data_IF_416517375641
#
_entry.id   IF_416517375641
#
_cell.length_a   1.000
_cell.length_b   1.000
_cell.length_c   1.000
_cell.angle_alpha   90.00
_cell.angle_beta   90.00
_cell.angle_gamma   90.00
#
_symmetry.space_group_name_H-M   'P 1'
#
loop_
_entity.id
_entity.type
_entity.pdbx_description
1 polymer ?
#
# COMPACT_ATOMS: atom_id res chain seq x y z
N UNK A 1 -9.87 14.79 -24.36
CA UNK A 1 -8.81 14.46 -23.00
C UNK A 1 -9.44 13.29 -22.94
N UNK A 2 -8.36 12.42 -22.79
CA UNK A 2 -7.97 10.79 -22.52
C UNK A 2 -8.19 10.81 -20.73
N UNK A 3 -9.29 10.04 -20.10
CA UNK A 3 -9.08 9.75 -18.84
C UNK A 3 -7.52 9.32 -18.24
N UNK A 4 -6.74 9.89 -17.09
CA UNK A 4 -5.87 9.38 -16.58
C UNK A 4 -6.18 7.81 -16.29
N UNK A 5 -5.60 6.57 -16.87
CA UNK A 5 -5.56 5.11 -16.67
C UNK A 5 -5.44 5.03 -14.71
N UNK A 6 -4.35 5.72 -14.18
CA UNK A 6 -4.07 5.64 -12.99
C UNK A 6 -5.00 6.28 -12.08
N UNK A 7 -6.28 6.81 -12.59
CA UNK A 7 -7.51 7.29 -12.02
C UNK A 7 -8.28 6.83 -12.01
N UNK A 8 -8.80 5.60 -13.28
CA UNK A 8 -9.55 4.81 -13.45
C UNK A 8 -9.52 3.17 -12.80
N UNK A 9 -10.66 2.87 -12.28
CA UNK A 9 -10.91 1.65 -12.12
C UNK A 9 -10.59 1.02 -13.10
N UNK A 10 -9.96 -0.26 -12.89
CA UNK A 10 -9.47 -0.99 -14.48
C UNK A 10 -9.09 -2.31 -13.68
N UNK A 11 -9.21 -3.54 -14.36
CA UNK A 11 -9.14 -4.74 -14.14
C UNK A 11 -7.75 -5.49 -15.08
N UNK A 12 -7.25 -4.74 -15.82
CA UNK A 12 -6.05 -4.91 -16.65
C UNK A 12 -4.81 -4.00 -16.70
N UNK A 13 -3.88 -4.70 -16.94
CA UNK A 13 -2.31 -4.50 -17.11
C UNK A 13 -2.28 -2.94 -18.36
N UNK A 14 -1.42 -2.37 -18.33
CA UNK A 14 -1.28 -1.48 -19.62
C UNK A 14 -1.27 -2.46 -20.92
N UNK A 15 -1.15 -3.43 -21.31
CA UNK A 15 -0.96 -4.40 -22.01
C UNK A 15 -2.29 -5.26 -22.40
N UNK A 16 -2.90 -5.32 -21.46
CA UNK A 16 -4.43 -5.73 -21.65
C UNK A 16 -5.20 -7.06 -20.93
N UNK A 17 -3.67 -7.60 -19.77
CA UNK A 17 -3.60 -8.77 -19.73
C UNK A 17 -4.40 -8.66 -17.94
N UNK A 18 -5.12 -9.20 -17.35
CA UNK A 18 -5.88 -9.61 -15.83
C UNK A 18 -4.84 -9.79 -15.09
N UNK A 19 -4.38 -8.66 -14.39
CA UNK A 19 -3.34 -8.89 -13.18
C UNK A 19 -3.98 -9.74 -11.75
N UNK A 20 -4.91 -10.38 -11.62
CA UNK A 20 -5.44 -11.05 -10.88
C UNK A 20 -6.13 -12.14 -11.55
N UNK A 21 -5.98 -13.37 -10.45
CA UNK A 21 -6.75 -14.36 -10.77
C UNK A 21 -8.91 -14.02 -10.15
N UNK A 22 -9.67 -13.81 -10.92
CA UNK A 22 -11.14 -13.98 -9.91
C UNK A 22 -10.77 -14.21 -8.51
N UNK A 23 -10.52 -15.47 -7.85
CA UNK A 23 -10.15 -16.32 -6.96
C UNK A 23 -9.33 -15.27 -5.37
N UNK A 24 -8.31 -14.63 -6.07
CA UNK A 24 -7.82 -13.79 -5.21
C UNK A 24 -9.04 -12.55 -4.53
N UNK A 25 -9.36 -11.68 -5.39
CA UNK A 25 -10.71 -10.46 -5.45
C UNK A 25 -11.21 -11.50 -4.57
N UNK A 26 -12.00 -12.73 -5.05
CA UNK A 26 -13.63 -13.03 -4.13
C UNK A 26 -12.90 -13.48 -3.17
N UNK A 27 -11.84 -14.21 -2.71
CA UNK A 27 -11.19 -14.41 -1.65
C UNK A 27 -11.38 -13.19 -0.64
N UNK A 28 -10.86 -11.81 -0.91
CA UNK A 28 -10.79 -10.99 0.33
C UNK A 28 -12.35 -10.30 0.32
N UNK A 29 -13.11 -10.34 -0.82
CA UNK A 29 -14.59 -10.01 -0.73
C UNK A 29 -15.31 -11.12 0.62
N UNK A 30 -14.84 -12.11 0.13
CA UNK A 30 -15.21 -13.32 1.15
C UNK A 30 -14.78 -13.14 2.90
N UNK A 31 -13.45 -12.62 2.63
CA UNK A 31 -12.82 -12.54 4.21
C UNK A 31 -13.66 -11.12 4.67
N UNK A 32 -14.04 -9.76 3.79
CA UNK A 32 -14.73 -9.14 4.79
C UNK A 32 -15.53 -9.39 5.06
N UNK A 33 -16.75 -10.46 4.69
CA UNK A 33 -18.31 -10.52 4.88
C UNK A 33 -17.76 -10.96 6.32
N UNK A 34 -16.87 -12.83 6.46
CA UNK A 34 -16.73 -13.79 7.30
C UNK A 34 -16.19 -12.93 9.07
N UNK A 35 -15.09 -12.06 9.03
CA UNK A 35 -13.96 -11.02 9.69
C UNK A 35 -14.27 -9.80 9.63
N UNK A 36 -14.05 -9.24 11.15
CA UNK A 36 -14.00 -7.83 11.75
C UNK A 36 -12.30 -7.64 12.15
N UNK A 37 -12.23 -6.54 10.99
CA UNK A 37 -10.41 -6.78 11.33
C UNK A 37 -10.36 -5.54 12.10
N UNK A 38 -9.55 -4.78 12.91
CA UNK A 38 -9.26 -3.58 13.27
C UNK A 38 -8.02 -2.69 12.56
N UNK A 39 -7.33 -3.46 11.76
CA UNK A 39 -6.50 -3.17 10.53
C UNK A 39 -6.57 -3.48 9.54
N UNK A 40 -6.66 -2.90 8.45
CA UNK A 40 -6.48 -3.56 7.10
C UNK A 40 -5.72 -3.01 6.19
N UNK A 41 -4.38 -4.14 5.62
CA UNK A 41 -3.28 -3.27 4.69
C UNK A 41 -4.00 -4.18 3.00
N UNK A 42 -3.80 -2.95 2.54
CA UNK A 42 -4.22 -3.23 0.74
C UNK A 42 -3.08 -2.30 -0.12
N UNK A 43 -2.75 -3.07 -1.08
CA UNK A 43 -1.70 -2.87 -1.68
C UNK A 43 -0.88 -3.62 -2.66
N UNK A 44 0.14 -3.52 -3.28
CA UNK A 44 0.41 -4.40 -4.04
C UNK A 44 1.54 -5.71 -3.72
N UNK A 45 2.40 -6.10 -3.94
CA UNK A 45 3.36 -7.34 -3.99
C UNK A 45 4.13 -6.98 -2.60
N UNK A 46 4.34 -5.89 -1.98
CA UNK A 46 5.35 -5.62 -0.62
C UNK A 46 4.34 -5.76 -0.05
N UNK A 47 2.82 -5.65 0.11
CA UNK A 47 1.75 -5.82 1.09
C UNK A 47 1.83 -7.35 0.98
N UNK A 48 1.23 -7.62 -0.12
CA UNK A 48 0.98 -9.63 -0.09
C UNK A 48 1.80 -10.44 0.56
N UNK A 49 3.47 -10.18 -0.13
CA UNK A 49 4.26 -10.97 0.45
C UNK A 49 4.82 -10.73 2.01
N UNK A 50 4.68 -9.49 2.64
CA UNK A 50 4.25 -9.18 4.04
C UNK A 50 4.14 -10.56 4.76
N UNK A 51 2.84 -10.33 4.65
CA UNK A 51 1.94 -12.12 4.96
C UNK A 51 2.84 -13.38 5.01
N UNK A 52 3.50 -13.70 3.93
CA UNK A 52 4.26 -14.92 3.95
C UNK A 52 5.41 -15.34 4.95
N UNK A 53 5.86 -13.78 5.55
CA UNK A 53 6.80 -13.94 6.54
C UNK A 53 6.92 -14.23 7.73
N UNK A 54 7.24 -14.67 8.94
CA UNK A 54 7.20 -14.86 9.84
C UNK A 54 6.73 -13.62 10.86
N UNK A 55 7.54 -12.28 10.51
CA UNK A 55 7.29 -11.46 10.97
C UNK A 55 5.38 -10.69 11.21
N UNK A 56 4.56 -11.10 10.08
CA UNK A 56 3.65 -10.61 9.78
C UNK A 56 2.70 -11.63 11.32
N UNK A 57 3.07 -12.75 11.45
CA UNK A 57 2.03 -13.54 12.78
C UNK A 57 2.88 -13.48 13.86
N UNK A 58 3.61 -12.14 13.65
CA UNK A 58 4.53 -11.95 15.29
C UNK A 58 4.10 -10.22 15.34
N UNK A 59 3.72 -9.64 14.53
CA UNK A 59 3.29 -7.80 14.09
C UNK A 59 2.28 -7.68 14.07
N UNK A 60 1.71 -8.28 13.06
CA UNK A 60 0.50 -7.59 12.22
C UNK A 60 -0.75 -8.44 12.71
N UNK A 61 -0.61 -10.30 12.94
CA UNK A 61 -2.24 -11.02 13.37
C UNK A 61 -2.46 -10.34 14.53
N UNK A 62 -1.74 -9.95 15.68
CA UNK A 62 -2.43 -9.35 17.16
C UNK A 62 -3.20 -8.33 16.89
N UNK A 63 -2.74 -7.52 15.93
CA UNK A 63 -3.53 -6.40 15.90
C UNK A 63 -5.10 -6.82 14.87
N UNK A 64 -5.55 -7.77 14.56
CA UNK A 64 -6.56 -8.24 14.16
C UNK A 64 -6.50 -7.64 12.35
N UNK A 65 -5.59 -7.62 11.87
CA UNK A 65 -4.89 -7.68 10.76
C UNK A 65 -5.49 -8.30 9.41
N UNK A 66 -6.07 -7.73 8.15
CA UNK A 66 -6.16 -8.56 7.19
C UNK A 66 -5.27 -7.75 5.82
N UNK A 67 -5.12 -8.80 5.47
CA UNK A 67 -3.91 -8.44 4.01
C UNK A 67 -4.56 -8.68 2.78
N UNK A 68 -5.34 -7.63 1.80
CA UNK A 68 -5.49 -7.08 0.68
C UNK A 68 -4.38 -6.72 -0.40
N UNK A 69 -3.72 -7.43 -0.60
CA UNK A 69 -2.26 -7.04 -1.02
C UNK A 69 -2.27 -7.99 -2.40
N UNK A 70 -1.97 -7.81 -3.74
CA UNK A 70 -2.18 -8.23 -4.91
C UNK A 70 -0.81 -8.26 -5.46
N UNK A 71 0.13 -9.26 -5.95
CA UNK A 71 0.96 -9.14 -6.93
C UNK A 71 0.75 -8.46 -7.66
N UNK A 72 2.09 -7.12 -8.53
CA UNK A 72 1.71 -6.66 -9.59
C UNK A 72 0.49 -5.06 -9.71
N UNK A 73 0.07 -5.42 -8.36
CA UNK A 73 -1.18 -4.39 -8.64
C UNK A 73 -0.49 -2.64 -8.82
N UNK A 74 -1.19 -1.79 -9.86
CA UNK A 74 -0.95 -0.26 -9.64
C UNK A 74 -2.27 0.41 -9.48
N UNK A 75 -2.38 1.67 -8.99
CA UNK A 75 -3.23 2.23 -8.33
C UNK A 75 -4.64 1.67 -9.00
N UNK A 76 -4.58 2.11 -10.39
CA UNK A 76 -5.72 1.82 -10.82
C UNK A 76 -6.70 0.26 -10.34
N UNK A 77 -5.83 -0.98 -10.39
CA UNK A 77 -6.51 -2.32 -10.02
C UNK A 77 -6.83 -2.34 -8.43
N UNK A 78 -6.07 -1.41 -7.68
CA UNK A 78 -6.41 -1.46 -5.37
C UNK A 78 -8.33 -0.56 -5.75
N UNK A 79 -7.97 0.25 -7.02
CA UNK A 79 -9.03 1.71 -7.06
C UNK A 79 -10.70 0.44 -7.58
N UNK A 80 -10.16 -0.35 -8.81
CA UNK A 80 -11.43 -1.40 -9.17
C UNK A 80 -11.32 -2.25 -7.82
N UNK A 81 -10.53 -3.03 -6.90
CA UNK A 81 -11.18 -4.11 -5.99
C UNK A 81 -11.75 -3.39 -5.17
N UNK A 82 -11.32 -2.15 -4.25
CA UNK A 82 -12.12 -1.49 -3.50
C UNK A 82 -13.46 -0.94 -3.70
N UNK A 83 -13.19 -0.76 -4.78
CA UNK A 83 -15.02 -0.20 -5.24
C UNK A 83 -15.89 -1.19 -5.89
N UNK A 84 -15.62 -2.50 -5.18
CA UNK A 84 -16.16 -3.87 -5.85
C UNK A 84 -16.28 -5.00 -5.09
N UNK A 85 -16.44 -4.49 -3.71
CA UNK A 85 -17.15 -5.35 -2.53
C UNK A 85 -15.54 -6.06 -1.20
N UNK A 86 -14.68 -5.07 -1.44
CA UNK A 86 -13.73 -5.51 -0.60
C UNK A 86 -14.10 -4.83 0.73
N UNK A 87 -14.55 -3.52 0.62
CA UNK A 87 -14.37 -2.97 1.96
C UNK A 87 -16.14 -2.52 2.22
N UNK A 88 -17.00 -3.71 1.87
CA UNK A 88 -18.58 -3.58 1.95
C UNK A 88 -19.45 -3.96 3.42
N UNK A 89 -18.47 -4.81 4.09
CA UNK A 89 -18.33 -5.61 5.20
C UNK A 89 -17.80 -5.47 6.29
N UNK A 90 -16.95 -3.98 6.49
CA UNK A 90 -15.71 -4.30 7.43
C UNK A 90 -16.02 -2.93 7.89
N UNK A 91 -15.00 -2.62 9.33
CA UNK A 91 -15.00 -1.26 9.50
C UNK A 91 -13.80 -1.20 10.73
N UNK A 92 -12.63 -1.56 9.64
CA UNK A 92 -11.05 -1.21 10.56
C UNK A 92 -10.95 -0.16 11.16
N UNK A 93 -10.31 0.46 12.40
CA UNK A 93 -9.69 1.56 12.77
C UNK A 93 -8.96 2.10 12.00
N UNK A 94 -7.84 1.59 11.22
CA UNK A 94 -6.87 2.20 10.32
C UNK A 94 -6.51 1.19 9.09
N UNK A 95 -6.58 1.90 7.69
CA UNK A 95 -6.38 1.17 6.05
C UNK A 95 -4.93 1.79 5.82
N UNK A 96 -3.95 0.85 5.84
CA UNK A 96 -2.79 0.51 5.26
C UNK A 96 -2.44 0.67 4.00
N UNK A 97 -2.46 1.58 3.14
CA UNK A 97 -2.28 1.54 1.53
C UNK A 97 -0.30 1.85 1.84
N UNK A 98 -0.17 0.71 0.66
CA UNK A 98 0.66 0.70 0.08
C UNK A 98 0.94 0.18 -1.21
N UNK A 99 0.81 1.18 -2.50
CA UNK A 99 0.54 0.75 -3.91
C UNK A 99 1.28 1.97 -4.90
N UNK A 100 1.62 1.66 -6.04
CA UNK A 100 2.38 2.72 -7.23
C UNK A 100 3.45 2.68 -7.60
N UNK A 101 4.53 1.72 -7.07
CA UNK A 101 5.92 1.33 -8.02
C UNK A 101 5.53 0.85 -8.93
N UNK A 102 4.50 -0.07 -9.09
CA UNK A 102 4.24 -0.84 -10.37
C UNK A 102 3.07 -0.10 -11.23
N UNK A 103 2.87 1.34 -10.82
CA UNK A 103 2.41 2.20 -11.90
C UNK A 103 3.65 2.81 -13.36
N UNK A 104 4.16 1.66 -13.89
CA UNK A 104 4.44 1.81 -15.10
C UNK A 104 3.94 2.64 -16.39
N UNK A 105 4.74 3.37 -17.02
CA UNK A 105 4.46 4.70 -17.68
C UNK A 105 3.53 5.70 -17.37
N UNK A 106 3.32 5.51 -16.05
CA UNK A 106 2.28 7.12 -15.45
C UNK A 106 3.95 8.25 -14.69
N UNK A 107 3.23 9.10 -14.71
CA UNK A 107 4.33 10.14 -13.91
C UNK A 107 3.64 10.52 -12.66
N UNK A 108 4.88 10.95 -11.48
CA UNK A 108 4.27 11.15 -10.26
C UNK A 108 2.99 11.91 -10.08
N UNK A 109 2.99 13.10 -10.46
CA UNK A 109 1.48 13.10 -10.28
C UNK A 109 -0.19 12.42 -10.25
N UNK A 110 0.45 11.74 -11.77
CA UNK A 110 -0.52 10.90 -12.14
C UNK A 110 -0.92 9.61 -10.58
N UNK A 111 0.46 9.02 -10.93
CA UNK A 111 0.52 8.34 -9.56
C UNK A 111 -0.20 8.68 -7.92
N UNK A 112 0.39 9.76 -7.92
CA UNK A 112 -0.05 10.48 -7.14
C UNK A 112 -1.96 10.68 -6.61
N UNK A 113 -2.09 10.99 -7.42
CA UNK A 113 -3.69 11.00 -8.24
C UNK A 113 -4.10 9.88 -7.66
N UNK A 114 -4.02 8.90 -8.42
CA UNK A 114 -4.70 7.50 -8.30
C UNK A 114 -4.17 6.89 -6.49
N UNK A 115 -3.07 7.68 -5.93
CA UNK A 115 -3.12 7.31 -4.56
C UNK A 115 -4.38 8.17 -3.58
N UNK A 116 -4.59 9.25 -4.11
CA UNK A 116 -5.92 9.97 -3.46
C UNK A 116 -6.73 10.05 -3.99
N UNK A 117 -7.36 9.17 -5.01
CA UNK A 117 -8.70 8.31 -5.89
C UNK A 117 -8.70 7.42 -4.79
N UNK A 118 -8.05 6.27 -4.27
CA UNK A 118 -8.24 5.25 -3.92
C UNK A 118 -8.39 5.49 -2.13
N UNK A 119 -7.43 6.88 -1.73
CA UNK A 119 -7.83 7.37 -0.42
C UNK A 119 -9.37 7.62 -0.11
N UNK A 120 -9.79 7.95 -0.98
CA UNK A 120 -11.48 8.95 -1.42
C UNK A 120 -12.43 7.91 -1.30
N UNK A 121 -11.94 6.53 -1.97
CA UNK A 121 -12.76 5.53 -2.11
C UNK A 121 -12.54 5.09 -0.50
N UNK A 122 -11.89 4.81 0.27
CA UNK A 122 -11.56 4.50 1.29
C UNK A 122 -12.42 5.67 2.53
N UNK A 123 -12.43 6.81 2.64
CA UNK A 123 -12.85 7.33 3.35
C UNK A 123 -14.75 7.65 3.26
N UNK A 124 -15.25 7.44 1.40
CA UNK A 124 -16.39 7.52 1.59
C UNK A 124 -17.03 5.90 2.04
N UNK A 125 -16.61 4.92 2.02
CA UNK A 125 -16.88 3.40 2.52
C UNK A 125 -16.54 3.58 3.81
N UNK A 126 -15.52 3.80 4.70
CA UNK A 126 -14.82 3.37 5.51
C UNK A 126 -15.00 4.73 6.08
N UNK A 127 -16.03 5.85 6.66
CA UNK A 127 -15.59 7.17 7.27
C UNK A 127 -14.81 7.10 8.49
N UNK A 128 -14.82 6.17 9.44
CA UNK A 128 -14.14 6.32 10.75
C UNK A 128 -12.64 5.72 10.56
N UNK A 129 -12.76 5.16 9.05
CA UNK A 129 -10.87 4.86 9.16
C UNK A 129 -9.90 5.65 9.10
N UNK A 130 -8.67 5.50 9.29
CA UNK A 130 -7.53 6.18 9.26
C UNK A 130 -6.86 5.74 7.62
N UNK A 131 -6.57 6.49 6.98
CA UNK A 131 -5.51 5.74 6.11
C UNK A 131 -4.30 6.53 6.25
N UNK A 132 -3.41 5.34 6.29
CA UNK A 132 -2.01 5.30 6.89
C UNK A 132 -1.37 4.60 5.68
N UNK A 133 -0.51 5.43 4.50
CA UNK A 133 -0.13 5.28 3.21
C UNK A 133 1.36 5.04 3.69
N UNK A 134 1.61 4.15 2.79
CA UNK A 134 3.55 4.14 3.45
C UNK A 134 4.47 4.47 1.79
N UNK A 135 5.23 5.08 1.84
CA UNK A 135 6.41 5.75 1.07
C UNK A 135 6.59 4.64 -0.08
N UNK A 136 6.89 4.55 -1.10
CA UNK A 136 7.20 3.85 -2.10
C UNK A 136 8.62 3.98 -1.89
N UNK A 137 9.07 2.43 -1.64
CA UNK A 137 10.71 2.06 -1.68
C UNK A 137 11.70 2.42 -2.87
N UNK A 138 12.54 2.97 -2.64
CA UNK A 138 13.46 2.89 -3.79
C UNK A 138 13.98 1.17 -4.32
N UNK A 139 13.83 1.25 -6.03
CA UNK A 139 14.10 0.17 -6.50
C UNK A 139 15.10 0.18 -7.60
N UNK A 140 15.77 -1.37 -7.69
CA UNK A 140 17.15 -1.72 -8.89
C UNK A 140 18.26 -1.20 -8.01
N UNK A 141 19.25 -1.80 -8.62
CA UNK A 141 20.92 -1.98 -7.54
C UNK A 141 21.66 -0.24 -7.71
N UNK A 142 21.01 0.21 -9.11
CA UNK A 142 21.88 1.38 -8.97
C UNK A 142 20.70 2.03 -9.35
N UNK A 143 21.27 3.65 -9.29
CA UNK A 143 20.51 4.99 -9.47
C UNK A 143 19.92 5.24 -10.68
N UNK A 144 18.47 5.03 -10.74
CA UNK A 144 17.62 4.87 -12.16
C UNK A 144 16.79 6.10 -11.98
N UNK A 145 15.74 6.07 -12.91
CA UNK A 145 14.64 6.83 -12.92
C UNK A 145 13.60 6.53 -12.20
N UNK A 146 13.34 5.32 -11.75
CA UNK A 146 12.39 4.50 -10.83
C UNK A 146 12.44 4.99 -9.47
N UNK A 147 13.73 5.24 -9.21
CA UNK A 147 13.99 5.80 -7.39
C UNK A 147 13.53 7.22 -7.52
N UNK A 148 13.55 8.11 -8.40
CA UNK A 148 13.40 9.42 -8.75
C UNK A 148 11.93 9.95 -8.37
N UNK A 149 11.33 8.88 -9.56
CA UNK A 149 9.68 9.03 -9.69
C UNK A 149 9.08 8.76 -8.17
N UNK A 150 9.86 7.63 -7.72
CA UNK A 150 9.24 7.05 -6.26
C UNK A 150 9.00 8.16 -5.14
N UNK A 151 10.58 8.79 -5.21
CA UNK A 151 10.63 9.99 -4.39
C UNK A 151 9.82 11.06 -4.27
N UNK A 152 9.77 11.37 -5.79
CA UNK A 152 8.82 12.47 -5.94
C UNK A 152 7.63 11.98 -6.12
N UNK A 153 6.60 11.36 -5.92
CA UNK A 153 5.35 10.44 -5.66
C UNK A 153 5.12 10.56 -4.12
N UNK A 154 6.55 10.24 -3.40
CA UNK A 154 6.32 10.58 -1.55
C UNK A 154 5.93 12.02 -1.36
N UNK A 155 7.05 12.80 -2.14
CA UNK A 155 6.90 14.20 -1.79
C UNK A 155 5.54 14.59 -2.13
N UNK A 156 4.90 14.18 -3.37
CA UNK A 156 3.56 14.50 -3.44
C UNK A 156 2.50 14.16 -2.29
N UNK A 157 2.68 12.79 -2.15
CA UNK A 157 1.65 12.34 -1.64
C UNK A 157 1.72 12.98 0.20
N UNK A 158 2.66 13.12 0.60
CA UNK A 158 3.34 13.19 2.11
C UNK A 158 2.52 15.36 1.88
N UNK A 159 2.50 16.24 0.99
CA UNK A 159 1.87 17.01 0.77
C UNK A 159 0.39 16.86 0.98
N UNK A 160 0.15 16.35 -0.16
CA UNK A 160 -1.38 16.15 -0.25
C UNK A 160 -2.12 15.30 1.04
N UNK A 161 -1.54 14.72 1.99
CA UNK A 161 -2.61 13.74 2.83
C UNK A 161 -2.28 14.71 3.86
N UNK A 162 -1.70 15.44 3.66
CA UNK A 162 -1.25 16.90 5.55
C UNK A 162 -2.27 17.77 5.59
N UNK A 163 -3.51 17.65 4.03
CA UNK A 163 -4.08 18.39 4.35
C UNK A 163 -5.92 17.91 4.93
N UNK A 164 -5.26 16.37 4.86
CA UNK A 164 -6.22 15.04 5.58
C UNK A 164 -6.58 15.19 7.14
N UNK A 165 -7.64 15.35 7.43
CA UNK A 165 -7.83 15.02 8.82
C UNK A 165 -7.78 13.03 9.17
N UNK A 166 -8.28 12.27 8.23
CA UNK A 166 -8.24 11.11 8.27
C UNK A 166 -7.19 10.19 7.34
N UNK A 167 -6.07 10.95 6.92
CA UNK A 167 -4.88 10.31 6.28
C UNK A 167 -3.97 10.75 6.60
N UNK A 168 -3.06 9.96 6.48
CA UNK A 168 -1.32 10.33 7.14
C UNK A 168 -0.62 9.58 5.59
N UNK A 169 0.99 10.35 5.47
CA UNK A 169 2.19 9.90 5.04
C UNK A 169 3.05 9.07 5.97
N UNK A 170 3.55 7.48 5.64
CA UNK A 170 5.04 7.18 6.40
C UNK A 170 5.88 6.76 5.76
N UNK A 171 6.94 7.63 5.65
CA UNK A 171 8.23 7.18 5.29
C UNK A 171 8.40 5.86 6.24
N UNK A 172 8.39 4.57 5.52
CA UNK A 172 9.20 3.09 5.88
C UNK A 172 10.23 3.23 5.32
N UNK A 173 11.03 3.68 4.42
CA UNK A 173 12.73 3.40 4.27
C UNK A 173 13.58 3.61 5.31
N UNK A 174 13.94 2.53 5.89
CA UNK A 174 15.60 2.28 6.93
C UNK A 174 16.21 2.72 6.35
N UNK A 175 16.97 3.49 5.27
CA UNK A 175 17.92 3.94 4.69
C UNK A 175 18.34 2.86 3.55
N UNK A 176 17.28 2.18 2.89
CA UNK A 176 18.18 1.03 1.68
C UNK A 176 19.20 1.02 0.75
N UNK A 177 19.01 2.78 0.53
CA UNK A 177 20.04 3.16 -0.66
C UNK A 177 21.53 3.92 0.08
N UNK A 178 22.47 2.86 0.16
CA UNK A 178 23.84 3.19 1.21
C UNK A 178 24.58 4.02 0.65
N UNK A 179 25.37 4.68 1.20
CA UNK A 179 26.29 5.59 1.10
C UNK A 179 27.03 5.46 -0.79
N UNK A 180 27.48 4.44 -0.84
CA UNK A 180 27.72 4.07 -2.44
C UNK A 180 26.62 4.21 -3.70
N UNK A 181 25.35 4.86 -3.14
CA UNK A 181 24.16 4.74 -4.01
C UNK A 181 23.48 3.07 -4.99
N UNK A 182 23.43 2.19 -4.02
CA UNK A 182 23.84 0.90 -4.07
C UNK A 182 22.40 0.47 -3.45
N UNK A 183 21.86 -0.50 -3.68
CA UNK A 183 21.22 -1.05 -2.78
C UNK A 183 21.25 -2.53 -2.52
N UNK A 184 21.55 -3.25 -1.87
CA UNK A 184 21.84 -4.52 -1.20
C UNK A 184 20.97 -5.59 -1.41
N UNK A 185 21.58 -6.70 -1.75
CA UNK A 185 20.27 -7.74 -2.72
C UNK A 185 20.13 -8.57 -0.80
N UNK A 186 20.80 -8.59 -0.25
CA UNK A 186 20.57 -8.65 1.69
C UNK A 186 19.14 -7.91 1.93
N UNK A 187 18.60 -6.87 1.78
CA UNK A 187 17.84 -5.93 2.11
C UNK A 187 16.77 -6.33 1.00
N UNK A 188 16.68 -6.22 -0.36
CA UNK A 188 15.94 -6.60 -1.54
C UNK A 188 16.64 -7.36 -2.38
N UNK A 189 15.73 -8.98 -2.39
CA UNK A 189 16.23 -9.78 -3.37
C UNK A 189 16.84 -9.64 -4.66
N UNK A 190 16.15 -9.14 -5.50
CA UNK A 190 15.93 -8.62 -6.87
C UNK A 190 15.83 -7.19 -6.84
N UNK A 191 16.60 -6.30 -6.02
CA UNK A 191 16.27 -5.59 -5.97
C UNK A 191 15.18 -4.20 -6.07
N UNK A 192 13.78 -4.87 -5.08
CA UNK A 192 12.16 -4.74 -5.91
C UNK A 192 11.69 -5.09 -4.16
N UNK A 193 11.95 -6.57 -3.98
CA UNK A 193 11.26 -7.15 -3.42
C UNK A 193 12.29 -7.15 -1.61
N UNK A 194 11.45 -7.43 -0.33
CA UNK A 194 12.16 -7.06 0.45
C UNK A 194 12.63 -8.67 0.79
N UNK A 195 13.52 -8.80 1.36
CA UNK A 195 14.29 -10.24 2.14
C UNK A 195 13.70 -10.07 3.73
N UNK A 196 12.78 -11.29 4.41
CA UNK A 196 12.81 -11.09 5.99
C UNK A 196 13.57 -9.94 6.50
N UNK A 197 14.80 -9.98 6.15
CA UNK A 197 15.05 -8.78 6.64
C UNK A 197 15.17 -7.21 6.83
N UNK A 198 15.28 -7.08 5.45
CA UNK A 198 14.45 -5.90 5.12
C UNK A 198 12.63 -5.36 5.12
N UNK A 199 12.02 -6.78 5.60
CA UNK A 199 10.80 -6.78 5.84
C UNK A 199 11.09 -6.25 7.57
N UNK A 200 11.69 -7.00 8.28
CA UNK A 200 11.93 -6.97 9.63
C UNK A 200 12.32 -5.28 9.83
N UNK A 201 13.07 -4.85 9.08
CA UNK A 201 13.76 -3.15 9.33
C UNK A 201 12.20 -2.02 9.12
N UNK A 202 11.03 -2.35 7.93
CA UNK A 202 10.38 -1.40 7.81
C UNK A 202 8.83 -2.03 8.63
N UNK A 203 8.82 -2.93 9.32
CA UNK A 203 7.41 -3.50 9.73
C UNK A 203 7.29 -3.35 11.43
N UNK A 204 8.99 -3.24 11.97
CA UNK A 204 9.06 -2.77 13.32
C UNK A 204 8.53 -1.15 13.25
N UNK A 205 9.08 -0.32 12.81
CA UNK A 205 8.24 1.14 13.01
C UNK A 205 6.91 1.27 12.53
N UNK A 206 6.79 0.86 11.49
CA UNK A 206 5.38 0.48 11.11
C UNK A 206 4.49 0.10 12.53
N UNK A 207 4.70 -1.00 12.95
CA UNK A 207 4.44 -1.69 14.07
C UNK A 207 3.87 -0.63 15.16
N UNK A 208 4.92 -0.18 15.32
CA UNK A 208 5.20 0.89 16.75
C UNK A 208 4.09 1.73 16.36
N UNK A 209 3.99 2.02 15.01
CA UNK A 209 3.07 3.42 14.31
C UNK A 209 1.67 3.08 14.58
N UNK A 210 1.57 2.36 14.43
CA UNK A 210 0.40 1.35 14.13
C UNK A 210 -0.40 1.56 15.22
N UNK A 211 0.27 0.45 16.56
CA UNK A 211 -0.02 0.55 18.12
C UNK A 211 -0.09 1.62 17.99
N UNK A 212 0.52 2.66 18.41
CA UNK A 212 0.26 4.26 19.11
C UNK A 212 -1.62 4.81 18.49
N UNK A 213 -1.23 4.42 16.83
CA UNK A 213 -2.80 5.19 16.73
C UNK A 213 -4.14 4.44 17.20
N UNK A 214 -3.91 2.98 17.26
CA UNK A 214 -4.97 2.06 18.00
C UNK A 214 -5.09 2.41 19.44
N UNK A 215 -4.22 2.86 20.09
CA UNK A 215 -4.36 2.74 21.72
C UNK A 215 -4.78 4.48 21.75
N UNK A 216 -4.93 5.19 20.78
CA UNK A 216 -5.29 6.56 21.01
C UNK A 216 -7.43 6.49 20.90
N UNK A 217 -7.54 6.88 22.26
CA UNK A 217 -9.02 6.60 22.31
C UNK A 217 -9.43 7.71 21.10
N UNK A 218 -10.45 7.14 20.40
CA UNK A 218 -11.39 7.64 19.00
C UNK A 218 -11.91 9.06 19.94
N UNK A 219 -11.21 10.69 19.67
CA UNK A 219 -12.29 11.81 19.67
C UNK A 219 -13.13 11.49 19.63
N UNK A 220 -14.32 11.54 20.44
CA UNK A 220 -15.52 11.86 20.13
C UNK A 220 -16.27 13.60 19.70
#
# INVERSE_FOLDING_TARGET
MRLCAALTPMTTNDEGESTYTDEEHNRFVSDSKDKEPDVLFVGDSLIQLMHQFGIWRQLFSPLHALNFGVGGDATQHVLWRLTNGELDNISPKVVVLWVGTNNHGHTPEQICGGIMAIIQVIKNKLPHAHTLVLGLLPRGKNPNPLRERNAEVNKLVQEAVSSLAHASFLNVDPGFVHSNCTISHQDMYDYLHLTPKGYQAVCEPLHAHLTSMLDKPAEN
#
